data_IF_001144402797
#
_entry.id   IF_001144402797
#
_cell.length_a   1.000
_cell.length_b   1.000
_cell.length_c   1.000
_cell.angle_alpha   90.00
_cell.angle_beta   90.00
_cell.angle_gamma   90.00
#
_symmetry.space_group_name_H-M   'P 1'
#
loop_
_entity.id
_entity.type
_entity.pdbx_description
1 polymer ?
#
# COMPACT_ATOMS: atom_id res chain seq x y z
N UNK A 1 -11.51 46.83 43.32
CA UNK A 1 -10.75 46.15 42.89
C UNK A 1 -9.62 45.54 43.40
N UNK A 2 -9.49 44.44 43.55
CA UNK A 2 -8.49 43.68 44.67
C UNK A 2 -7.31 43.22 43.39
N UNK A 3 -6.26 43.73 44.04
CA UNK A 3 -4.92 43.59 43.21
C UNK A 3 -5.10 42.06 42.42
N UNK A 4 -5.66 40.99 42.51
CA UNK A 4 -5.66 40.10 42.28
C UNK A 4 -6.99 39.67 41.03
N UNK A 5 -7.73 40.79 41.37
CA UNK A 5 -8.43 41.06 39.76
C UNK A 5 -7.85 41.63 38.94
N UNK A 6 -6.89 42.94 38.69
CA UNK A 6 -6.75 43.60 38.07
C UNK A 6 -5.33 42.51 37.53
N UNK A 7 -4.87 41.67 37.95
CA UNK A 7 -3.81 40.59 37.31
C UNK A 7 -4.38 39.67 36.61
N UNK A 8 -6.04 39.29 36.81
CA UNK A 8 -6.79 38.19 35.65
C UNK A 8 -6.73 38.56 34.75
N UNK A 9 -7.56 40.53 34.40
CA UNK A 9 -7.72 40.94 33.44
C UNK A 9 -6.67 41.32 32.74
N UNK A 10 -5.31 41.68 33.48
CA UNK A 10 -4.42 41.55 32.38
C UNK A 10 -3.70 40.22 31.96
N UNK A 11 -3.39 39.10 32.69
CA UNK A 11 -3.93 37.80 31.77
C UNK A 11 -4.81 37.62 30.64
N UNK A 12 -5.81 37.71 30.75
CA UNK A 12 -6.59 37.75 29.77
C UNK A 12 -6.48 38.96 28.97
N UNK A 13 -5.91 40.01 29.05
CA UNK A 13 -5.66 40.93 27.29
C UNK A 13 -4.37 40.23 26.72
N UNK A 14 -3.76 39.87 27.44
CA UNK A 14 -2.71 39.16 26.83
C UNK A 14 -3.03 37.70 26.07
N UNK A 15 -3.86 36.92 26.80
CA UNK A 15 -4.03 36.35 25.63
C UNK A 15 -4.95 36.37 24.36
N UNK A 16 -5.67 37.26 24.54
CA UNK A 16 -6.32 38.02 23.57
C UNK A 16 -5.66 38.29 22.29
N UNK A 17 -4.51 39.03 23.09
CA UNK A 17 -3.37 39.53 21.96
C UNK A 17 -2.46 38.69 20.98
N UNK A 18 -2.54 37.29 21.50
CA UNK A 18 -1.62 36.79 20.83
C UNK A 18 -2.60 35.61 19.67
N UNK A 19 -3.92 35.74 20.22
CA UNK A 19 -4.47 35.03 19.39
C UNK A 19 -5.15 35.64 18.04
N UNK A 20 -5.16 37.09 18.39
CA UNK A 20 -5.36 38.28 16.97
C UNK A 20 -3.70 37.72 16.31
N UNK A 21 -2.72 37.82 17.02
CA UNK A 21 -1.20 37.85 16.18
C UNK A 21 -1.46 36.95 15.47
N UNK A 22 -1.57 35.36 15.70
CA UNK A 22 -1.86 34.12 15.13
C UNK A 22 -2.98 33.98 14.18
N UNK A 23 -3.98 34.56 14.43
CA UNK A 23 -4.45 34.79 12.72
C UNK A 23 -4.33 35.98 11.60
N UNK A 24 -3.63 37.22 12.66
CA UNK A 24 -3.20 38.15 11.14
C UNK A 24 -1.75 37.06 10.29
N UNK A 25 -1.45 36.30 10.89
CA UNK A 25 -0.33 35.27 10.13
C UNK A 25 -0.01 34.99 9.34
N UNK A 26 -2.32 33.90 9.21
CA UNK A 26 -2.67 33.12 8.86
C UNK A 26 -3.31 33.64 7.47
N UNK A 27 -3.47 34.77 7.59
CA UNK A 27 -4.05 36.11 6.08
C UNK A 27 -3.11 36.28 5.56
N UNK A 28 -1.72 36.23 5.94
CA UNK A 28 -0.91 36.70 4.74
C UNK A 28 -0.12 35.36 4.21
N UNK A 29 -0.18 34.51 5.06
CA UNK A 29 0.08 33.05 4.14
C UNK A 29 -1.08 32.73 2.46
N UNK A 30 -1.83 32.97 2.78
CA UNK A 30 -2.54 32.82 1.80
C UNK A 30 -2.89 33.71 0.38
N UNK A 31 -2.29 34.56 0.91
CA UNK A 31 -2.20 36.10 -0.37
C UNK A 31 -1.28 35.09 -1.49
N UNK A 32 0.18 34.61 -1.10
CA UNK A 32 1.25 34.32 -1.23
C UNK A 32 0.57 33.09 -2.79
N UNK A 33 -0.21 32.21 -2.55
CA UNK A 33 -0.63 31.33 -3.95
C UNK A 33 -1.25 31.84 -4.76
N UNK A 34 -1.91 32.89 -4.77
CA UNK A 34 -2.86 33.91 -5.93
C UNK A 34 -2.14 33.99 -6.96
N UNK A 35 -0.91 34.18 -7.27
CA UNK A 35 -0.18 34.76 -8.61
C UNK A 35 0.45 33.98 -9.59
N UNK A 36 0.13 32.89 -9.88
CA UNK A 36 0.59 31.86 -10.45
C UNK A 36 0.17 31.09 -11.65
N UNK A 37 -1.45 32.43 -12.51
CA UNK A 37 -1.94 31.31 -13.65
C UNK A 37 -2.16 32.07 -14.47
N UNK A 38 -0.50 31.41 -15.99
CA UNK A 38 -0.73 32.37 -17.07
C UNK A 38 0.68 31.53 -17.95
N UNK A 39 -0.07 30.38 -18.50
CA UNK A 39 0.66 30.83 -19.69
C UNK A 39 0.64 28.64 -20.41
N UNK A 40 -0.16 28.58 -21.05
CA UNK A 40 0.47 28.10 -22.70
C UNK A 40 0.59 26.59 -22.54
N UNK A 41 0.04 26.30 -23.46
CA UNK A 41 -0.69 26.49 -25.12
C UNK A 41 -1.40 25.10 -25.49
N UNK A 42 -1.98 25.10 -26.53
CA UNK A 42 -2.95 23.93 -27.38
C UNK A 42 -1.88 23.64 -27.79
N UNK A 43 -1.61 21.95 -28.04
CA UNK A 43 -1.01 21.05 -29.26
C UNK A 43 -2.55 20.29 -29.32
N UNK A 44 -3.01 20.70 -30.88
CA UNK A 44 -4.32 19.96 -31.55
C UNK A 44 -2.62 18.82 -32.35
N UNK A 45 -3.12 17.27 -31.55
CA UNK A 45 -2.31 16.53 -32.86
C UNK A 45 -3.46 15.85 -33.52
N UNK A 46 -3.31 16.26 -34.78
CA UNK A 46 -4.36 15.48 -35.96
C UNK A 46 -3.87 13.84 -35.79
N UNK A 47 -4.98 13.28 -35.47
CA UNK A 47 -4.62 11.65 -36.16
C UNK A 47 -4.51 11.81 -37.45
N UNK A 48 -3.96 11.32 -38.53
CA UNK A 48 -3.01 11.04 -39.66
C UNK A 48 -3.11 9.09 -39.53
N UNK A 49 -3.75 9.00 -40.25
CA UNK A 49 -4.11 7.44 -40.15
C UNK A 49 -2.79 6.97 -41.27
N UNK A 50 -1.49 6.43 -40.99
CA UNK A 50 -0.90 5.31 -42.05
C UNK A 50 -0.86 4.02 -41.49
N UNK A 51 -1.35 3.16 -42.26
CA UNK A 51 -1.28 1.88 -42.26
C UNK A 51 -0.22 1.57 -41.73
N UNK A 52 0.23 0.44 -40.76
CA UNK A 52 1.42 -0.12 -40.48
C UNK A 52 1.55 -0.92 -41.50
N UNK A 53 2.96 -1.51 -42.16
CA UNK A 53 3.16 -2.00 -42.85
C UNK A 53 3.04 -3.90 -42.05
N UNK A 54 2.95 -4.46 -43.23
CA UNK A 54 2.31 -5.77 -42.87
C UNK A 54 4.05 -6.56 -43.12
N UNK A 55 4.22 -6.67 -41.80
CA UNK A 55 6.03 -7.67 -41.46
C UNK A 55 5.56 -9.04 -42.51
N UNK A 56 6.05 -9.25 -43.78
CA UNK A 56 6.40 -10.51 -43.91
C UNK A 56 7.27 -10.99 -43.64
N UNK A 57 7.59 -11.81 -42.46
CA UNK A 57 8.61 -12.48 -41.71
C UNK A 57 8.60 -13.50 -42.61
N UNK A 58 9.83 -13.27 -43.82
CA UNK A 58 10.11 -14.63 -44.38
C UNK A 58 10.77 -15.91 -43.29
N UNK A 59 10.60 -16.94 -43.78
CA UNK A 59 11.01 -18.15 -43.63
C UNK A 59 12.08 -18.03 -44.41
N UNK A 60 13.77 -17.97 -43.50
CA UNK A 60 14.91 -18.59 -43.62
C UNK A 60 15.56 -18.10 -42.96
N UNK A 61 16.25 -18.11 -41.70
CA UNK A 61 17.49 -18.38 -41.48
C UNK A 61 16.96 -18.94 -39.34
N UNK A 62 16.58 -19.66 -39.56
CA UNK A 62 16.60 -20.85 -37.99
C UNK A 62 17.35 -21.90 -38.46
N UNK A 63 18.44 -21.74 -38.51
CA UNK A 63 19.91 -22.77 -38.80
C UNK A 63 21.09 -22.73 -38.21
N UNK A 64 21.22 -21.64 -37.88
CA UNK A 64 23.05 -21.23 -37.18
C UNK A 64 23.11 -20.37 -35.59
N UNK A 65 21.94 -20.54 -35.34
CA UNK A 65 22.34 -20.48 -33.85
C UNK A 65 22.07 -21.47 -32.64
N UNK A 66 22.39 -22.81 -33.31
CA UNK A 66 22.27 -23.91 -32.73
C UNK A 66 23.25 -24.55 -32.17
N UNK A 67 24.65 -23.89 -31.87
CA UNK A 67 25.77 -24.68 -31.88
C UNK A 67 26.73 -23.81 -31.16
N UNK A 68 26.42 -22.43 -30.40
CA UNK A 68 27.44 -21.54 -29.59
C UNK A 68 26.43 -21.69 -28.05
N UNK A 69 25.94 -22.48 -27.61
CA UNK A 69 25.92 -22.68 -26.02
C UNK A 69 26.01 -24.42 -25.97
N UNK A 70 27.01 -25.17 -26.23
CA UNK A 70 27.79 -26.56 -26.03
C UNK A 70 28.97 -26.41 -25.18
N UNK A 71 29.04 -24.81 -24.64
CA UNK A 71 30.91 -24.88 -24.47
C UNK A 71 31.22 -24.13 -23.15
N UNK A 72 30.30 -24.28 -21.94
CA UNK A 72 30.23 -23.38 -21.04
C UNK A 72 29.59 -24.15 -20.05
N UNK A 73 29.68 -25.65 -20.39
CA UNK A 73 28.73 -26.72 -19.53
C UNK A 73 30.60 -27.27 -18.36
N UNK A 74 31.05 -26.58 -17.84
CA UNK A 74 31.89 -27.21 -17.22
C UNK A 74 32.83 -26.27 -16.00
N UNK A 75 31.68 -25.83 -14.74
CA UNK A 75 32.29 -25.50 -13.64
C UNK A 75 31.38 -26.00 -12.63
N UNK A 76 32.04 -27.38 -11.51
CA UNK A 76 31.69 -27.70 -10.64
C UNK A 76 30.73 -27.81 -10.43
N UNK A 77 30.46 -29.55 -10.66
CA UNK A 77 30.26 -30.48 -9.73
C UNK A 77 30.68 -30.14 -8.26
N UNK A 78 29.88 -29.81 -7.66
CA UNK A 78 30.26 -29.48 -6.25
C UNK A 78 28.78 -30.21 -5.51
N UNK A 79 28.04 -31.45 -5.70
CA UNK A 79 27.20 -31.84 -4.94
C UNK A 79 28.06 -32.48 -4.09
N UNK A 80 27.94 -31.73 -3.24
CA UNK A 80 28.18 -31.91 -1.67
C UNK A 80 26.84 -33.06 -1.43
N UNK A 81 27.31 -34.39 -0.99
CA UNK A 81 27.25 -35.40 -0.41
C UNK A 81 26.26 -35.17 0.27
N UNK A 82 24.37 -35.61 0.22
CA UNK A 82 23.43 -34.91 0.43
C UNK A 82 23.50 -35.61 2.36
N UNK A 83 23.58 -34.62 3.30
CA UNK A 83 23.07 -34.93 4.24
C UNK A 83 21.83 -36.24 4.46
N UNK A 84 21.78 -36.88 4.97
CA UNK A 84 20.75 -38.02 5.27
C UNK A 84 20.14 -37.83 6.39
N UNK A 85 19.71 -37.04 7.07
CA UNK A 85 18.87 -36.50 7.85
C UNK A 85 18.26 -34.80 7.99
N UNK A 86 18.09 -34.46 6.84
CA UNK A 86 17.27 -33.46 6.58
C UNK A 86 16.21 -33.57 7.24
N UNK A 87 15.95 -33.14 8.23
CA UNK A 87 14.26 -33.02 8.60
C UNK A 87 13.60 -32.10 7.83
N UNK A 88 12.66 -32.94 7.31
CA UNK A 88 11.52 -32.20 6.23
C UNK A 88 10.93 -31.55 7.68
N UNK A 89 10.12 -30.22 6.93
CA UNK A 89 9.08 -29.14 7.63
C UNK A 89 7.68 -29.58 7.05
N UNK A 90 6.62 -30.63 7.51
CA UNK A 90 5.86 -30.63 6.97
C UNK A 90 4.52 -29.87 6.96
N UNK A 91 3.40 -29.45 6.41
CA UNK A 91 2.75 -28.81 6.68
C UNK A 91 1.09 -29.47 6.79
N UNK A 92 0.05 -29.36 7.54
CA UNK A 92 -0.92 -29.60 7.22
C UNK A 92 -1.71 -30.04 6.27
N UNK A 93 -1.57 -29.36 4.92
CA UNK A 93 -1.79 -29.69 3.65
C UNK A 93 -1.22 -30.17 2.72
N UNK A 94 0.12 -31.38 2.87
CA UNK A 94 0.84 -32.00 2.63
C UNK A 94 2.02 -31.12 1.96
N UNK A 95 2.59 -29.90 1.77
CA UNK A 95 3.43 -28.93 1.49
C UNK A 95 4.89 -29.75 2.47
N UNK A 96 5.90 -30.40 1.76
CA UNK A 96 6.93 -30.24 2.69
C UNK A 96 8.27 -28.96 2.39
N UNK A 97 8.88 -28.70 2.96
CA UNK A 97 10.15 -27.56 2.71
C UNK A 97 11.08 -27.84 3.36
N UNK A 98 12.71 -27.75 3.13
CA UNK A 98 13.43 -27.89 3.62
C UNK A 98 13.80 -26.89 4.91
N UNK A 99 14.24 -27.21 5.92
CA UNK A 99 15.05 -26.22 6.57
C UNK A 99 15.54 -24.87 6.22
N UNK A 100 16.42 -24.50 5.35
CA UNK A 100 16.95 -23.84 4.35
C UNK A 100 15.95 -22.87 3.64
N UNK A 101 14.55 -23.32 3.22
CA UNK A 101 13.95 -23.04 2.45
C UNK A 101 12.54 -22.36 3.35
N UNK A 102 12.74 -22.86 4.58
CA UNK A 102 11.56 -22.43 5.37
C UNK A 102 12.12 -21.48 6.14
N UNK A 103 13.44 -21.14 6.19
CA UNK A 103 14.33 -19.81 6.85
C UNK A 103 14.32 -18.68 5.74
N UNK A 104 14.52 -18.49 4.76
CA UNK A 104 14.97 -17.87 3.32
C UNK A 104 13.73 -17.58 3.33
N UNK A 105 14.23 -16.04 2.71
CA UNK A 105 13.39 -15.09 2.35
C UNK A 105 12.29 -15.49 1.07
N UNK A 106 10.91 -15.19 0.84
CA UNK A 106 9.86 -15.79 -0.75
C UNK A 106 10.42 -14.92 -1.67
N UNK A 107 11.09 -13.20 -1.56
CA UNK A 107 11.75 -12.44 -2.66
C UNK A 107 12.45 -11.69 -1.95
N UNK A 108 13.23 -10.54 -2.20
CA UNK A 108 14.38 -10.02 -2.36
C UNK A 108 14.29 -9.06 -1.05
N UNK A 109 14.81 -8.86 0.01
CA UNK A 109 14.08 -8.02 0.93
C UNK A 109 12.63 -7.84 1.62
N UNK A 110 12.14 -9.81 1.27
CA UNK A 110 10.97 -10.01 1.65
C UNK A 110 11.21 -11.06 2.64
N UNK A 111 9.80 -11.32 3.31
CA UNK A 111 9.28 -11.47 4.65
C UNK A 111 9.74 -13.80 4.16
N UNK A 112 10.35 -14.13 5.44
CA UNK A 112 10.74 -15.35 5.60
C UNK A 112 9.47 -16.36 5.07
N UNK A 113 9.60 -17.25 4.44
CA UNK A 113 8.67 -18.57 4.08
C UNK A 113 7.50 -19.13 5.20
N UNK A 114 8.42 -19.10 6.42
CA UNK A 114 7.24 -19.19 7.95
C UNK A 114 6.23 -18.15 8.27
N UNK A 115 7.46 -16.95 7.74
CA UNK A 115 5.73 -16.16 8.40
C UNK A 115 4.85 -15.83 7.29
N UNK A 116 5.17 -15.93 6.01
CA UNK A 116 4.13 -16.35 4.63
C UNK A 116 2.98 -17.37 5.07
N UNK A 117 3.62 -18.29 5.91
CA UNK A 117 2.80 -19.73 5.99
C UNK A 117 1.80 -19.07 7.46
N UNK A 118 2.42 -18.90 8.30
CA UNK A 118 1.95 -18.17 9.53
C UNK A 118 0.78 -17.19 9.31
N UNK A 119 1.01 -16.33 8.37
CA UNK A 119 -0.61 -15.09 7.70
C UNK A 119 -1.65 -15.80 7.30
N UNK A 120 -1.06 -17.02 6.30
CA UNK A 120 -2.12 -18.34 5.38
C UNK A 120 -2.65 -18.50 6.88
N UNK A 121 -2.28 -19.45 7.82
CA UNK A 121 -2.64 -19.49 8.73
C UNK A 121 -3.73 -18.76 9.53
N UNK A 122 -3.36 -17.81 9.87
CA UNK A 122 -4.21 -16.38 10.67
C UNK A 122 -4.92 -16.34 9.75
N UNK A 123 -4.88 -15.35 7.92
CA UNK A 123 -5.60 -15.14 7.41
C UNK A 123 -5.61 -16.44 6.38
N UNK A 124 -7.33 -16.67 6.10
CA UNK A 124 -7.31 -17.69 4.74
C UNK A 124 -6.65 -17.73 3.68
N UNK A 125 -6.74 -16.59 3.23
CA UNK A 125 -5.98 -15.81 2.14
C UNK A 125 -5.16 -14.36 2.17
N UNK A 126 -4.01 -14.76 1.68
CA UNK A 126 -3.14 -13.44 1.39
C UNK A 126 -2.65 -13.19 -0.22
N UNK A 127 -2.39 -12.35 -0.50
CA UNK A 127 -2.10 -11.76 -1.98
C UNK A 127 -1.04 -10.95 -2.24
N UNK A 128 -0.07 -11.31 -3.16
CA UNK A 128 1.10 -10.03 -3.67
C UNK A 128 0.67 -9.40 -4.46
N UNK A 129 1.04 -8.13 -4.01
CA UNK A 129 0.99 -7.22 -4.78
C UNK A 129 2.05 -6.73 -5.40
N UNK A 130 2.84 -6.76 -6.74
CA UNK A 130 4.16 -6.11 -7.00
C UNK A 130 4.06 -4.45 -7.09
N UNK A 131 4.31 -3.91 -7.08
CA UNK A 131 4.56 -1.98 -7.44
C UNK A 131 6.19 -2.04 -8.03
N UNK A 132 6.38 -0.88 -8.65
CA UNK A 132 7.58 -0.54 -8.84
C UNK A 132 9.02 -0.01 -7.71
N UNK A 133 8.21 0.17 -6.74
CA UNK A 133 8.96 0.88 -5.72
C UNK A 133 9.47 -0.10 -4.44
N UNK A 134 8.32 -1.66 -4.59
CA UNK A 134 7.88 -2.29 -3.76
C UNK A 134 7.17 -3.50 -3.75
N UNK A 135 7.10 -4.49 -3.11
CA UNK A 135 6.19 -5.54 -2.85
C UNK A 135 5.42 -5.48 -1.66
N UNK A 136 3.68 -5.50 -1.84
CA UNK A 136 2.90 -5.58 -0.95
C UNK A 136 2.63 -7.02 -0.73
N UNK A 137 1.99 -7.14 0.98
CA UNK A 137 1.54 -8.97 0.98
C UNK A 137 0.15 -7.79 1.79
N UNK A 138 -1.57 -7.92 1.25
CA UNK A 138 -2.25 -7.81 1.80
C UNK A 138 -3.50 -9.07 1.96
N UNK A 139 -4.02 -8.71 2.73
CA UNK A 139 -5.10 -9.90 3.07
C UNK A 139 -6.55 -9.23 2.83
N UNK A 140 -7.49 -10.12 2.23
CA UNK A 140 -9.02 -9.48 2.62
C UNK A 140 -9.89 -9.00 3.86
N UNK A 141 -10.03 -7.65 3.94
CA UNK A 141 -11.10 -7.06 4.50
C UNK A 141 -11.97 -8.38 5.13
N UNK A 142 -12.31 -8.60 6.66
CA UNK A 142 -13.69 -9.09 7.17
C UNK A 142 -14.54 -8.30 7.42
N UNK A 143 -15.76 -9.03 7.97
CA UNK A 143 -17.13 -8.07 8.11
C UNK A 143 -16.73 -7.25 9.52
N UNK A 144 -16.24 -8.26 10.64
CA UNK A 144 -16.41 -6.85 11.80
C UNK A 144 -15.13 -5.97 11.70
N UNK A 145 -14.48 -5.89 10.80
CA UNK A 145 -13.31 -5.17 10.80
C UNK A 145 -14.24 -3.88 9.85
N UNK A 146 -14.80 -4.38 8.82
CA UNK A 146 -15.46 -3.50 7.59
C UNK A 146 -16.55 -2.84 8.71
N UNK A 147 -17.42 -3.20 9.50
CA UNK A 147 -18.01 -2.48 10.39
C UNK A 147 -17.82 -1.58 11.58
N UNK A 148 -17.11 -1.69 11.75
CA UNK A 148 -16.04 -0.97 12.99
C UNK A 148 -15.94 0.46 11.92
N UNK A 149 -14.88 0.49 11.15
CA UNK A 149 -14.35 1.45 10.15
C UNK A 149 -16.13 2.17 9.90
N UNK A 150 -17.00 1.68 9.69
CA UNK A 150 -18.20 2.68 9.01
C UNK A 150 -18.83 3.15 10.21
N UNK A 151 -18.65 2.41 11.85
CA UNK A 151 -18.99 2.95 12.86
C UNK A 151 -18.49 4.00 13.52
N UNK A 152 -16.82 3.49 13.22
CA UNK A 152 -16.45 4.88 13.94
C UNK A 152 -16.69 6.29 12.79
N UNK A 153 -16.57 6.20 11.28
CA UNK A 153 -17.45 7.48 11.00
C UNK A 153 -18.44 7.57 10.63
N UNK A 154 -19.71 7.08 11.55
CA UNK A 154 -20.19 7.65 11.93
C UNK A 154 -20.70 8.43 13.05
N UNK A 155 -20.00 8.07 14.56
CA UNK A 155 -19.05 8.43 15.55
C UNK A 155 -18.95 9.89 15.33
N UNK A 156 -17.84 9.93 14.52
CA UNK A 156 -17.11 11.29 14.23
C UNK A 156 -17.91 12.07 13.86
N UNK A 157 -18.96 12.00 12.85
CA UNK A 157 -20.24 13.32 12.02
C UNK A 157 -21.07 13.65 13.75
N UNK A 158 -21.09 12.43 14.66
CA UNK A 158 -22.20 13.38 15.72
C UNK A 158 -21.38 14.28 16.80
N UNK A 159 -19.72 13.99 17.25
CA UNK A 159 -18.89 14.06 18.40
C UNK A 159 -17.98 15.07 17.95
N UNK A 160 -17.98 16.05 18.16
CA UNK A 160 -16.82 17.28 18.15
C UNK A 160 -15.81 17.25 19.19
N UNK A 161 -15.40 16.23 19.93
CA UNK A 161 -14.33 15.69 20.80
C UNK A 161 -13.61 15.34 20.45
N UNK A 162 -12.17 15.05 21.30
CA UNK A 162 -10.51 14.93 20.85
C UNK A 162 -10.45 13.27 21.24
N UNK A 163 -10.35 12.52 20.31
CA UNK A 163 -10.83 11.28 20.47
C UNK A 163 -9.54 10.21 20.06
N UNK A 164 -9.12 9.05 20.15
CA UNK A 164 -8.32 7.66 20.05
C UNK A 164 -8.32 7.67 19.19
N UNK A 165 -6.68 6.94 18.95
CA UNK A 165 -5.82 6.82 17.89
C UNK A 165 -6.95 6.60 16.51
N UNK A 166 -7.77 5.23 17.04
CA UNK A 166 -8.53 4.64 16.05
C UNK A 166 -9.63 5.86 15.34
N UNK A 167 -9.86 6.60 16.02
CA UNK A 167 -11.15 7.73 15.89
C UNK A 167 -10.19 9.10 15.52
N UNK A 168 -8.82 9.38 15.74
CA UNK A 168 -7.77 10.24 14.46
C UNK A 168 -7.91 9.75 13.30
N UNK A 169 -7.33 8.49 12.97
CA UNK A 169 -7.10 7.98 11.93
C UNK A 169 -8.40 8.24 11.17
N UNK A 170 -9.39 7.98 11.28
CA UNK A 170 -10.77 8.00 10.99
C UNK A 170 -11.28 9.48 10.38
N UNK A 171 -10.01 10.46 11.21
CA UNK A 171 -10.66 12.07 10.78
C UNK A 171 -9.64 12.07 9.98
N UNK A 172 -8.35 11.79 9.79
CA UNK A 172 -7.16 12.20 9.23
C UNK A 172 -6.86 11.06 7.61
N UNK A 173 -7.72 10.10 7.72
CA UNK A 173 -7.61 9.13 6.29
C UNK A 173 -8.59 9.18 5.77
N UNK A 174 -8.50 9.03 4.59
CA UNK A 174 -9.20 8.99 3.66
C UNK A 174 -9.59 7.37 3.72
N UNK A 175 -10.79 6.48 3.46
CA UNK A 175 -11.11 5.47 3.57
C UNK A 175 -10.17 4.44 3.36
N UNK A 176 -9.64 4.82 2.39
CA UNK A 176 -8.50 4.30 1.06
C UNK A 176 -7.36 3.28 2.00
N UNK A 177 -6.94 4.82 2.15
CA UNK A 177 -5.84 4.23 3.33
C UNK A 177 -5.91 3.82 4.72
N UNK A 178 -7.14 4.17 5.36
CA UNK A 178 -7.57 3.20 6.63
C UNK A 178 -7.46 1.42 6.07
N UNK A 179 -8.17 1.24 4.66
CA UNK A 179 -8.28 0.16 4.52
C UNK A 179 -7.04 -0.28 4.22
N UNK A 180 -6.00 0.38 3.49
CA UNK A 180 -4.74 -0.64 2.97
C UNK A 180 -3.54 -0.34 4.30
N UNK A 181 -3.74 0.27 5.20
CA UNK A 181 -2.85 0.00 6.43
C UNK A 181 -4.29 -1.12 7.60
N UNK A 182 -5.02 -1.29 7.49
CA UNK A 182 -5.45 -2.69 8.20
C UNK A 182 -5.32 -4.32 7.93
N UNK A 183 -4.93 -3.53 6.28
CA UNK A 183 -5.13 -4.88 5.21
C UNK A 183 -4.07 -5.17 4.97
N UNK A 184 -2.95 -4.38 5.08
CA UNK A 184 -1.30 -4.76 4.92
C UNK A 184 -0.76 -5.53 5.70
N UNK A 185 -0.40 -6.41 5.45
CA UNK A 185 0.77 -7.48 6.69
C UNK A 185 1.91 -7.35 5.79
N UNK A 186 2.73 -6.89 4.55
CA UNK A 186 3.65 -6.80 4.23
C UNK A 186 3.91 -5.13 3.24
N UNK A 187 5.18 -4.44 3.64
CA UNK A 187 6.08 -4.77 4.87
C UNK A 187 5.39 -4.02 6.18
N UNK A 188 6.08 -4.76 7.35
CA UNK A 188 5.19 -3.96 8.68
C UNK A 188 5.31 -2.88 8.94
N UNK A 189 5.87 -2.01 8.31
CA UNK A 189 5.49 -0.79 8.41
C UNK A 189 4.42 -0.10 7.77
N UNK A 190 4.20 -0.54 6.77
CA UNK A 190 3.45 -0.17 6.37
C UNK A 190 1.51 0.07 6.69
N UNK A 191 1.64 -0.81 8.49
CA UNK A 191 0.88 -0.38 9.12
C UNK A 191 0.67 0.61 9.94
N UNK A 192 2.23 1.41 10.20
CA UNK A 192 2.17 3.21 10.45
C UNK A 192 1.86 4.05 9.39
N UNK A 193 0.77 4.83 9.71
CA UNK A 193 0.52 6.43 9.14
C UNK A 193 1.48 6.57 7.88
N UNK A 194 2.90 7.23 8.86
CA UNK A 194 3.94 7.74 8.12
C UNK A 194 4.83 7.12 7.05
N UNK A 195 4.37 5.47 6.96
CA UNK A 195 5.10 4.81 6.24
C UNK A 195 4.23 5.28 4.61
N UNK A 196 2.83 5.63 5.10
CA UNK A 196 1.78 5.51 3.25
C UNK A 196 2.11 7.01 3.20
N UNK A 197 2.29 8.02 4.47
CA UNK A 197 2.41 9.22 3.98
C UNK A 197 3.28 9.81 3.35
N UNK A 198 4.74 9.31 4.02
CA UNK A 198 6.10 10.06 3.80
C UNK A 198 6.86 9.01 2.20
N UNK A 199 6.44 7.76 2.59
CA UNK A 199 7.33 6.61 1.23
C UNK A 199 6.89 6.40 0.23
N UNK A 200 5.89 6.42 0.57
CA UNK A 200 4.86 5.42 -0.59
C UNK A 200 3.87 6.38 -1.49
N UNK A 201 4.36 6.16 -3.15
CA UNK A 201 3.39 7.28 -3.92
C UNK A 201 1.98 7.61 -3.35
N UNK A 202 1.49 8.81 -3.88
CA UNK A 202 -0.18 8.76 -3.88
C UNK A 202 -0.51 8.48 -4.80
N UNK A 203 -1.78 7.60 -4.43
CA UNK A 203 -2.72 6.65 -4.93
C UNK A 203 -1.98 5.22 -4.74
N UNK A 204 -1.21 4.62 -4.56
CA UNK A 204 -1.39 3.60 -4.10
C UNK A 204 -2.24 2.84 -3.22
N UNK A 205 -2.56 4.08 -2.53
CA UNK A 205 -3.54 3.21 -1.33
C UNK A 205 -4.95 3.07 -1.96
N UNK A 206 -5.08 3.91 -2.59
CA UNK A 206 -6.50 3.66 -3.48
C UNK A 206 -6.30 2.32 -4.46
N UNK A 207 -5.10 2.22 -4.76
CA UNK A 207 -5.30 0.84 -5.58
C UNK A 207 -5.12 -0.61 -4.73
N UNK A 208 -4.69 -0.23 -3.79
CA UNK A 208 -4.39 -1.49 -2.49
C UNK A 208 -6.18 -1.64 -1.86
N UNK A 209 -6.68 -0.37 -1.87
CA UNK A 209 -8.10 -0.57 -1.17
C UNK A 209 -8.50 -1.15 -2.34
N UNK A 210 -8.78 -0.81 -3.49
CA UNK A 210 -9.18 -1.32 -4.65
C UNK A 210 -9.11 -2.62 -4.82
N UNK A 211 -7.89 -3.13 -4.75
CA UNK A 211 -7.98 -4.87 -4.44
C UNK A 211 -8.20 -5.33 -3.24
N UNK A 212 -8.24 -4.56 -2.32
CA UNK A 212 -8.59 -5.68 -1.01
C UNK A 212 -10.02 -5.58 -1.48
N UNK A 213 -10.89 -4.83 -1.35
CA UNK A 213 -12.40 -4.93 -1.76
C UNK A 213 -12.66 -6.05 -2.89
N UNK A 214 -11.89 -5.77 -3.62
CA UNK A 214 -12.25 -7.25 -4.45
C UNK A 214 -11.99 -8.37 -4.34
N UNK A 215 -10.74 -8.82 -3.17
CA UNK A 215 -10.45 -9.82 -2.77
C UNK A 215 -11.15 -10.06 -1.62
N UNK A 216 -12.08 -9.02 -0.84
CA UNK A 216 -12.66 -9.53 0.48
C UNK A 216 -14.58 -10.07 0.24
N UNK A 217 -14.64 -10.47 -0.97
CA UNK A 217 -16.57 -11.10 -1.95
C UNK A 217 -17.44 -10.09 -1.56
N UNK A 218 -16.97 -8.87 -1.15
CA UNK A 218 -18.23 -7.70 -1.29
C UNK A 218 -18.74 -7.76 -2.80
N UNK A 219 -17.91 -8.02 -4.03
CA UNK A 219 -18.59 -8.32 -5.18
C UNK A 219 -19.45 -9.75 -5.54
N UNK A 220 -20.10 -9.84 -6.05
CA UNK A 220 -20.58 -10.94 -6.56
C UNK A 220 -19.79 -11.84 -7.82
N UNK A 221 -19.24 -12.54 -7.66
CA UNK A 221 -18.78 -13.20 -9.48
C UNK A 221 -19.31 -13.08 -10.44
N UNK A 222 -20.64 -13.09 -10.21
CA UNK A 222 -21.52 -13.18 -11.00
C UNK A 222 -22.56 -12.22 -11.16
N UNK A 223 -22.95 -11.76 -11.85
CA UNK A 223 -25.10 -10.97 -11.58
C UNK A 223 -25.51 -11.96 -11.42
N UNK A 224 -26.66 -11.77 -10.79
CA UNK A 224 -27.73 -12.56 -10.49
C UNK A 224 -28.29 -12.93 -11.32
N UNK A 225 -28.20 -14.54 -11.58
CA UNK A 225 -28.97 -15.37 -12.47
C UNK A 225 -30.51 -15.41 -12.07
N UNK A 226 -31.49 -15.32 -12.82
CA UNK A 226 -32.75 -15.05 -12.44
C UNK A 226 -33.01 -16.76 -13.09
N UNK A 227 -33.50 -17.34 -12.49
CA UNK A 227 -34.35 -18.90 -11.60
C UNK A 227 -35.09 -19.03 -12.53
#
# INVERSE_FOLDING_TARGET
>A
MTMEEQKMEEQQSLFEMDEMKEAESRVEGEKRLGENVGASTKAEASFNGERMPQLDVDLVAAAELGKEIAEKKQIKDGVKESDPELQWIELPDGRKFTPEEWTSPVFDDGPTREMVESWKQEHRKIYMVPFDFGTFIIRGLTRPEYRSIQEEKAKLTETGKQEPLEERLAKKFDNEELISAICTIWPPEAQNEEFFMEKVPAGTAGILAEMIYDKSAFRALTPPIAL
#
